data_IF_267625742949
#
_entry.id   IF_267625742949
#
_cell.length_a   1.000
_cell.length_b   1.000
_cell.length_c   1.000
_cell.angle_alpha   90.00
_cell.angle_beta   90.00
_cell.angle_gamma   90.00
#
_symmetry.space_group_name_H-M   'P 1'
#
loop_
_entity.id
_entity.type
_entity.pdbx_description
1 polymer ?
#
# COMPACT_ATOMS: atom_id res chain seq x y z
N UNK A 1 -34.23 9.25 -10.13
CA UNK A 1 -34.98 7.75 -10.41
C UNK A 1 -34.93 7.24 -9.10
N UNK A 2 -35.69 6.37 -8.85
CA UNK A 2 -35.28 5.43 -7.88
C UNK A 2 -34.33 4.65 -7.58
N UNK A 3 -33.27 4.80 -8.08
CA UNK A 3 -32.02 3.76 -7.57
C UNK A 3 -31.90 3.52 -6.20
N UNK A 4 -31.63 2.18 -6.06
CA UNK A 4 -32.31 1.63 -4.53
C UNK A 4 -30.55 1.28 -3.88
N UNK A 5 -29.57 1.44 -4.91
CA UNK A 5 -28.06 1.08 -4.62
C UNK A 5 -27.33 1.50 -5.42
N UNK A 6 -26.20 1.55 -5.54
CA UNK A 6 -24.83 2.14 -6.35
C UNK A 6 -23.67 0.81 -6.26
N UNK A 7 -23.89 0.22 -7.96
CA UNK A 7 -22.50 -0.96 -7.85
C UNK A 7 -21.45 0.17 -8.90
N UNK A 8 -19.84 -0.19 -8.15
CA UNK A 8 -19.04 0.35 -9.12
C UNK A 8 -18.00 -0.65 -8.96
N UNK A 9 -18.12 -1.05 -10.53
CA UNK A 9 -16.76 -2.67 -11.13
C UNK A 9 -15.79 -1.44 -11.99
N UNK A 10 -14.67 -2.08 -11.08
CA UNK A 10 -13.69 -1.38 -11.69
C UNK A 10 -11.75 -1.76 -10.68
N UNK A 11 -11.05 -0.44 -11.31
CA UNK A 11 -10.08 -0.42 -10.82
C UNK A 11 -10.62 1.30 -9.46
N UNK A 12 -9.59 1.38 -8.66
CA UNK A 12 -9.09 2.34 -7.74
C UNK A 12 -10.56 3.75 -8.22
N UNK A 13 -10.69 4.33 -9.21
CA UNK A 13 -11.08 5.64 -9.40
C UNK A 13 -12.30 5.39 -9.48
N UNK A 14 -12.70 4.26 -10.86
CA UNK A 14 -14.27 3.81 -10.33
C UNK A 14 -14.79 3.54 -8.76
N UNK A 15 -14.10 2.84 -8.21
CA UNK A 15 -14.64 2.48 -6.95
C UNK A 15 -15.68 3.38 -6.16
N UNK A 16 -14.11 4.06 -5.58
CA UNK A 16 -14.09 5.71 -5.19
C UNK A 16 -15.35 6.45 -5.87
N UNK A 17 -15.31 6.77 -6.81
CA UNK A 17 -16.33 7.42 -7.75
C UNK A 17 -17.84 6.87 -7.50
N UNK A 18 -17.60 5.32 -7.01
CA UNK A 18 -19.41 4.85 -6.73
C UNK A 18 -19.80 5.13 -5.29
N UNK A 19 -18.20 5.01 -4.26
CA UNK A 19 -18.48 5.27 -3.11
C UNK A 19 -18.78 6.42 -2.95
N UNK A 20 -18.38 7.79 -3.69
CA UNK A 20 -18.81 9.31 -3.35
C UNK A 20 -19.97 9.40 -3.87
N UNK A 21 -20.29 8.85 -5.36
CA UNK A 21 -21.93 9.03 -5.69
C UNK A 21 -23.30 8.39 -4.72
N UNK A 22 -22.58 7.17 -4.10
CA UNK A 22 -23.45 6.04 -3.01
C UNK A 22 -23.66 7.51 -1.82
N UNK A 23 -22.84 7.72 -1.25
CA UNK A 23 -22.80 8.62 0.35
C UNK A 23 -23.74 10.00 -0.28
N UNK A 24 -23.91 10.72 -1.74
CA UNK A 24 -24.16 11.94 -1.93
C UNK A 24 -25.95 11.52 -2.38
N UNK A 25 -25.83 10.19 -2.69
CA UNK A 25 -27.63 9.71 -3.08
C UNK A 25 -27.72 9.40 -1.93
N UNK A 26 -27.52 8.83 -0.27
CA UNK A 26 -27.84 8.36 0.69
C UNK A 26 -28.08 7.04 0.46
N UNK A 27 -27.47 6.22 -0.20
CA UNK A 27 -28.01 4.78 -0.43
C UNK A 27 -26.89 3.96 -0.24
N UNK A 28 -27.37 2.42 -0.40
CA UNK A 28 -26.12 1.50 0.13
C UNK A 28 -25.34 1.61 -1.59
N UNK A 29 -23.81 0.89 -1.55
CA UNK A 29 -23.46 1.04 -2.38
C UNK A 29 -22.34 -0.78 -2.29
N UNK A 30 -22.24 -1.11 -3.48
CA UNK A 30 -21.44 -2.43 -3.79
C UNK A 30 -20.25 -2.51 -4.67
N UNK A 31 -19.06 -2.40 -4.37
CA UNK A 31 -17.92 -2.69 -4.91
C UNK A 31 -17.60 -3.62 -5.10
N UNK A 32 -16.73 -4.11 -6.48
CA UNK A 32 -16.88 -5.32 -7.47
C UNK A 32 -15.10 -4.64 -8.00
N UNK A 33 -13.99 -5.06 -7.27
CA UNK A 33 -12.87 -5.05 -7.88
C UNK A 33 -12.40 -5.31 -8.87
N UNK A 34 -12.12 -5.02 -10.09
CA UNK A 34 -11.76 -6.17 -11.11
C UNK A 34 -10.12 -6.09 -11.21
N UNK A 35 -9.56 -5.92 -10.34
CA UNK A 35 -7.69 -5.67 -9.89
C UNK A 35 -7.43 -5.69 -8.37
N UNK A 36 -6.99 -6.95 -7.75
CA UNK A 36 -6.42 -6.64 -6.71
C UNK A 36 -5.23 -6.22 -6.36
N UNK A 37 -5.07 -4.91 -6.83
CA UNK A 37 -3.82 -4.29 -6.59
C UNK A 37 -3.62 -2.59 -5.69
N UNK A 38 -4.73 -2.74 -4.47
CA UNK A 38 -4.81 -1.91 -3.41
C UNK A 38 -5.86 -2.24 -2.64
N UNK A 39 -5.52 -1.69 -1.33
CA UNK A 39 -6.83 -2.43 -0.28
C UNK A 39 -7.59 -1.40 -0.13
N UNK A 40 -7.80 -0.24 -0.56
CA UNK A 40 -8.89 0.55 -0.57
C UNK A 40 -9.80 0.30 -0.93
N UNK A 41 -10.64 -0.83 -1.96
CA UNK A 41 -11.94 -1.45 -1.96
C UNK A 41 -12.80 -1.89 -0.53
N UNK A 42 -12.16 -1.91 0.84
CA UNK A 42 -13.22 -1.81 1.73
C UNK A 42 -12.67 -0.63 2.74
N UNK A 43 -12.55 0.39 2.38
CA UNK A 43 -12.08 1.42 3.20
C UNK A 43 -13.14 2.10 2.86
N UNK A 44 -13.88 3.17 4.00
CA UNK A 44 -14.49 4.07 4.26
C UNK A 44 -13.74 5.68 3.65
N UNK A 45 -12.82 5.32 2.62
CA UNK A 45 -11.47 6.34 2.18
C UNK A 45 -11.95 6.52 0.68
N UNK A 46 -11.70 7.85 0.26
CA UNK A 46 -11.34 7.57 -1.29
C UNK A 46 -10.32 8.82 -1.32
N UNK A 47 -9.06 8.39 -1.76
CA UNK A 47 -8.50 10.05 -2.28
C UNK A 47 -8.60 10.29 -3.13
N UNK A 48 -8.48 11.18 -3.12
CA UNK A 48 -8.61 12.75 -4.33
C UNK A 48 -7.48 12.71 -4.87
N UNK A 49 -7.47 12.81 -5.88
CA UNK A 49 -5.80 13.55 -6.98
C UNK A 49 -6.21 14.69 -7.51
N UNK A 50 -5.36 15.72 -7.73
CA UNK A 50 -5.73 16.73 -8.85
C UNK A 50 -5.34 16.10 -10.19
N UNK A 51 -5.95 17.07 -10.92
CA UNK A 51 -5.73 16.44 -12.60
C UNK A 51 -4.58 16.31 -13.11
N UNK A 52 -3.50 16.36 -12.40
CA UNK A 52 -1.75 16.45 -13.08
C UNK A 52 -1.49 15.13 -12.35
N UNK A 53 -2.38 14.78 -11.36
CA UNK A 53 -2.11 13.12 -10.26
C UNK A 53 -1.38 13.18 -9.18
N UNK A 54 -1.09 14.70 -8.54
CA UNK A 54 -0.57 14.56 -7.25
C UNK A 54 -1.53 14.55 -6.41
N UNK A 55 -1.19 13.60 -5.14
CA UNK A 55 -1.97 13.39 -3.91
C UNK A 55 -2.67 14.68 -3.20
N UNK A 56 -3.73 14.78 -3.65
CA UNK A 56 -4.42 16.49 -2.48
C UNK A 56 -5.16 16.28 -1.40
N UNK A 57 -6.20 15.29 -1.14
CA UNK A 57 -6.52 14.72 0.59
C UNK A 57 -7.21 13.71 0.27
N UNK A 58 -7.41 12.82 1.91
CA UNK A 58 -8.02 11.69 2.08
C UNK A 58 -9.55 11.91 2.32
N UNK A 59 -10.44 11.74 1.90
CA UNK A 59 -11.92 11.68 1.53
C UNK A 59 -12.39 10.48 2.56
N UNK A 60 -12.96 10.85 3.71
CA UNK A 60 -13.75 10.11 4.59
C UNK A 60 -15.16 9.81 4.64
N UNK A 61 -15.42 8.98 4.87
CA UNK A 61 -16.73 8.53 4.77
C UNK A 61 -17.18 7.91 6.36
N UNK A 62 -18.51 8.06 6.53
CA UNK A 62 -19.31 7.50 7.50
C UNK A 62 -19.73 5.88 8.05
N UNK A 63 -19.06 5.47 6.71
CA UNK A 63 -19.32 3.97 6.39
C UNK A 63 -18.52 3.43 5.01
N UNK A 64 -18.04 2.15 5.79
CA UNK A 64 -17.20 1.28 5.40
C UNK A 64 -18.74 0.88 3.41
N UNK A 65 -17.86 0.56 2.22
CA UNK A 65 -18.80 -0.71 1.81
C UNK A 65 -19.87 -1.52 1.96
N UNK A 66 -21.15 -0.81 2.04
CA UNK A 66 -22.32 -2.41 2.02
C UNK A 66 -21.60 -3.97 1.67
N UNK A 67 -20.80 -4.23 0.83
CA UNK A 67 -20.64 -4.92 -0.12
C UNK A 67 -19.28 -4.74 -0.60
N UNK A 68 -18.23 -5.81 -0.65
CA UNK A 68 -16.91 -5.86 -1.60
C UNK A 68 -17.46 -7.36 -2.15
N UNK A 69 -17.46 -7.10 -3.35
CA UNK A 69 -17.25 -8.42 -3.93
C UNK A 69 -16.13 -9.02 -5.08
N UNK A 70 -15.22 -9.74 -4.82
CA UNK A 70 -14.21 -9.58 -5.80
C UNK A 70 -14.52 -11.54 -6.35
N UNK A 71 -14.12 -11.41 -7.57
CA UNK A 71 -14.61 -12.49 -8.15
C UNK A 71 -12.85 -13.09 -8.50
N UNK A 72 -12.10 -14.25 -8.46
CA UNK A 72 -10.88 -14.44 -8.31
C UNK A 72 -10.81 -14.89 -10.00
N UNK A 73 -11.48 -15.26 -10.47
CA UNK A 73 -11.72 -15.94 -11.91
C UNK A 73 -11.07 -14.13 -12.45
N UNK A 74 -11.58 -13.39 -12.64
CA UNK A 74 -11.56 -11.44 -13.08
C UNK A 74 -10.38 -11.07 -12.66
N UNK A 75 -10.06 -11.32 -11.26
CA UNK A 75 -8.53 -11.06 -11.04
C UNK A 75 -7.43 -11.62 -11.55
N UNK A 76 -7.30 -13.06 -11.75
CA UNK A 76 -6.35 -13.86 -11.93
C UNK A 76 -6.27 -13.58 -14.60
N UNK A 77 -7.49 -13.06 -14.43
CA UNK A 77 -7.17 -13.07 -15.88
C UNK A 77 -6.52 -11.48 -16.10
N UNK A 78 -6.29 -10.76 -14.91
CA UNK A 78 -5.86 -9.38 -15.30
C UNK A 78 -4.37 -9.14 -15.46
N UNK A 79 -3.49 -8.35 -15.78
CA UNK A 79 -1.89 -8.23 -15.96
C UNK A 79 -1.38 -8.43 -14.77
N UNK A 80 -0.49 -9.31 -14.65
CA UNK A 80 0.08 -10.01 -12.98
C UNK A 80 0.47 -8.47 -11.95
N UNK A 81 0.89 -7.83 -12.90
CA UNK A 81 1.47 -6.29 -12.25
C UNK A 81 0.79 -5.82 -11.35
N UNK A 82 -0.33 -5.59 -11.63
CA UNK A 82 -1.63 -5.27 -10.79
C UNK A 82 -1.90 -6.24 -9.40
N UNK A 83 -1.60 -7.15 -9.68
CA UNK A 83 -1.53 -8.33 -8.83
C UNK A 83 0.02 -8.10 -7.70
N UNK A 84 0.83 -8.17 -8.16
CA UNK A 84 2.21 -7.83 -7.44
C UNK A 84 1.48 -6.30 -7.01
N UNK A 85 1.44 -5.24 -7.40
CA UNK A 85 1.62 -4.06 -6.56
C UNK A 85 0.85 -4.40 -5.66
N UNK A 86 -0.69 -5.45 -5.70
CA UNK A 86 -1.70 -5.10 -4.43
C UNK A 86 -0.73 -6.11 -3.01
N UNK A 87 0.40 -6.97 -3.73
CA UNK A 87 0.94 -7.37 -2.13
C UNK A 87 2.00 -6.15 -1.91
N UNK A 88 2.80 -5.17 -2.81
CA UNK A 88 3.60 -4.21 -2.34
C UNK A 88 2.32 -3.22 -1.11
N UNK A 89 1.60 -3.30 -1.59
CA UNK A 89 0.51 -2.33 -0.66
C UNK A 89 0.40 -3.01 0.49
N UNK A 90 0.18 -4.60 0.48
CA UNK A 90 -0.74 -5.50 1.58
C UNK A 90 0.64 -5.32 2.79
N UNK A 91 2.00 -5.56 1.97
CA UNK A 91 2.69 -5.82 2.48
C UNK A 91 3.53 -4.81 3.90
N UNK A 92 2.79 -3.37 3.76
CA UNK A 92 3.35 -2.12 4.52
C UNK A 92 2.13 -2.10 5.30
N UNK A 93 0.81 -2.56 5.68
CA UNK A 93 0.02 -2.84 6.66
C UNK A 93 0.38 -3.26 7.65
N UNK A 94 0.88 -4.26 8.07
CA UNK A 94 1.47 -4.77 9.27
C UNK A 94 2.46 -3.82 10.01
N UNK A 95 3.34 -3.35 9.04
CA UNK A 95 4.22 -2.62 9.71
C UNK A 95 3.92 -0.84 10.24
N UNK A 96 3.09 -0.55 9.27
CA UNK A 96 2.57 0.50 9.79
C UNK A 96 1.35 0.81 11.13
N UNK A 97 0.80 -0.54 10.95
CA UNK A 97 -0.36 -0.95 11.73
C UNK A 97 0.13 -0.92 13.42
N UNK A 98 1.45 -1.76 13.37
CA UNK A 98 2.73 -1.65 14.97
C UNK A 98 2.97 -0.26 14.81
N UNK A 99 3.59 0.24 13.91
CA UNK A 99 4.08 1.29 14.46
C UNK A 99 3.25 2.46 14.80
N UNK A 100 2.34 2.31 14.32
CA UNK A 100 0.73 3.25 14.95
C UNK A 100 0.30 2.67 16.48
N UNK A 101 0.17 1.88 16.91
CA UNK A 101 -0.13 0.84 18.02
C UNK A 101 1.02 1.13 18.97
N UNK A 102 2.21 1.21 18.41
CA UNK A 102 3.77 1.26 19.46
C UNK A 102 3.14 3.01 19.89
N UNK A 103 3.17 4.02 19.13
CA UNK A 103 3.41 5.34 19.39
C UNK A 103 2.09 5.86 20.10
N UNK A 104 1.09 4.55 20.44
CA UNK A 104 -0.55 5.29 20.59
C UNK A 104 -1.11 6.43 20.08
N UNK A 105 -0.97 6.52 18.64
CA UNK A 105 -1.30 7.36 17.90
C UNK A 105 -3.00 6.51 17.37
N UNK A 106 -3.48 7.65 16.37
CA UNK A 106 -5.02 7.31 16.25
C UNK A 106 -4.74 6.16 14.74
N UNK A 107 -5.73 5.31 14.70
CA UNK A 107 -5.89 4.91 12.93
C UNK A 107 -6.92 5.74 12.25
N UNK A 108 -6.77 5.81 11.20
CA UNK A 108 -7.97 5.77 9.94
C UNK A 108 -9.50 5.72 10.47
N UNK A 109 -10.07 5.10 11.57
CA UNK A 109 -10.98 5.34 11.85
C UNK A 109 -11.16 6.18 13.05
N UNK A 110 -10.22 7.04 13.35
CA UNK A 110 -10.48 7.99 14.65
C UNK A 110 -10.18 7.47 15.35
N UNK A 111 -9.99 6.16 16.07
CA UNK A 111 -9.49 5.10 17.77
C UNK A 111 -8.20 4.80 17.72
N UNK A 112 -8.02 4.13 18.82
CA UNK A 112 -6.44 3.48 18.68
C UNK A 112 -7.03 1.84 17.97
N UNK A 113 -5.80 1.44 17.68
CA UNK A 113 -5.38 0.34 16.53
C UNK A 113 -6.17 -0.97 17.88
N UNK A 114 -7.11 -1.89 17.22
CA UNK A 114 -7.75 -2.49 18.16
C UNK A 114 -6.59 -3.83 18.15
N UNK A 115 -6.79 -4.50 18.75
CA UNK A 115 -5.98 -6.16 18.99
C UNK A 115 -6.18 -7.08 17.62
N UNK A 116 -7.24 -7.14 17.38
CA UNK A 116 -8.34 -7.72 16.34
C UNK A 116 -7.43 -6.65 14.70
N UNK A 117 -7.61 -5.72 14.44
CA UNK A 117 -7.03 -5.18 13.49
C UNK A 117 -5.50 -5.55 13.45
N UNK A 118 -4.82 -5.53 14.37
CA UNK A 118 -3.09 -5.59 14.30
C UNK A 118 -3.07 -7.25 14.22
N UNK A 119 -4.00 -8.25 14.66
CA UNK A 119 -3.64 -9.58 14.22
C UNK A 119 -4.10 -9.93 13.06
N UNK A 120 -5.15 -8.96 12.10
CA UNK A 120 -5.26 -9.15 10.58
C UNK A 120 -4.10 -8.33 10.18
N UNK A 121 -3.41 -7.06 10.57
CA UNK A 121 -2.58 -6.68 9.63
C UNK A 121 -1.40 -7.70 10.08
N UNK A 122 -0.90 -8.64 10.90
CA UNK A 122 -0.37 -9.48 10.70
C UNK A 122 -0.31 -10.74 10.15
N UNK A 123 -1.71 -11.13 10.13
CA UNK A 123 -2.13 -12.47 9.09
C UNK A 123 -1.82 -11.99 8.10
N UNK A 124 -1.98 -10.56 7.60
CA UNK A 124 -1.84 -10.32 5.72
C UNK A 124 -0.78 -10.55 5.66
N UNK A 125 0.77 -10.08 6.46
CA UNK A 125 1.78 -10.19 6.13
C UNK A 125 2.12 -11.57 6.15
N UNK A 126 1.73 -12.73 6.98
CA UNK A 126 2.25 -13.89 7.06
C UNK A 126 1.63 -14.80 5.73
N UNK A 127 0.55 -14.18 5.43
CA UNK A 127 0.03 -14.61 4.19
C UNK A 127 0.91 -14.44 2.71
N UNK A 128 0.88 -13.06 2.65
CA UNK A 128 1.60 -12.67 1.89
C UNK A 128 2.89 -13.57 1.79
N UNK A 129 4.30 -13.83 3.09
CA UNK A 129 5.54 -14.53 2.71
C UNK A 129 4.99 -16.26 2.67
N UNK A 130 4.10 -16.87 3.01
CA UNK A 130 3.78 -17.74 2.67
C UNK A 130 3.29 -18.59 0.80
N UNK A 131 2.57 -17.63 0.65
CA UNK A 131 1.77 -17.88 -0.41
C UNK A 131 1.98 -16.62 -1.39
N UNK A 132 2.45 -15.69 -1.37
CA UNK A 132 2.73 -14.37 -2.30
C UNK A 132 3.52 -15.19 -4.02
N UNK A 133 4.54 -15.52 -4.06
CA UNK A 133 5.33 -16.06 -5.15
C UNK A 133 4.46 -17.23 -6.14
N UNK A 134 3.55 -18.00 -4.82
CA UNK A 134 2.80 -19.32 -5.58
C UNK A 134 1.52 -18.79 -5.77
N UNK A 135 0.97 -17.94 -6.03
CA UNK A 135 -0.17 -16.97 -6.17
C UNK A 135 0.23 -16.08 -7.66
N UNK A 136 1.45 -15.08 -7.64
CA UNK A 136 2.06 -14.80 -8.41
C UNK A 136 2.16 -15.66 -9.77
N UNK A 137 2.88 -16.74 -9.52
CA UNK A 137 2.89 -17.79 -10.60
C UNK A 137 2.02 -18.49 -11.27
N UNK A 138 0.78 -18.49 -10.24
CA UNK A 138 -0.65 -18.78 -10.52
C UNK A 138 -1.12 -17.88 -11.43
N UNK A 139 -1.03 -16.40 -10.94
CA UNK A 139 -1.92 -15.53 -11.78
C UNK A 139 -0.96 -15.14 -12.87
N UNK A 140 0.24 -15.47 -13.34
CA UNK A 140 0.79 -15.30 -14.63
C UNK A 140 0.63 -16.28 -15.58
N UNK A 141 -0.22 -17.72 -15.26
CA UNK A 141 -1.01 -18.62 -15.95
C UNK A 141 -2.17 -18.64 -15.81
N UNK A 142 -3.01 -17.64 -15.34
CA UNK A 142 -4.17 -17.05 -15.48
C UNK A 142 -5.05 -18.27 -14.61
N UNK A 143 -4.82 -18.78 -14.11
CA UNK A 143 -5.24 -19.91 -13.05
C UNK A 143 -5.62 -19.05 -11.55
N UNK A 144 -6.62 -19.64 -11.33
CA UNK A 144 -7.04 -19.68 -9.59
C UNK A 144 -6.79 -20.64 -9.05
N UNK A 145 -6.27 -20.64 -8.12
CA UNK A 145 -5.23 -21.72 -6.87
C UNK A 145 -5.84 -20.80 -5.44
N UNK A 146 -5.78 -21.88 -4.13
CA UNK A 146 -6.09 -21.85 -3.04
C UNK A 146 -4.51 -20.27 -2.77
N UNK A 147 -4.23 -20.54 -3.13
CA UNK A 147 -3.08 -19.65 -3.24
C UNK A 147 -3.03 -18.35 -3.54
N UNK A 148 -3.87 -18.07 -4.74
CA UNK A 148 -4.19 -17.26 -5.15
C UNK A 148 -5.70 -16.36 -4.34
N UNK A 149 -6.10 -17.48 -4.35
CA UNK A 149 -7.58 -16.63 -3.52
C UNK A 149 -7.03 -16.07 -2.00
N UNK A 150 -6.00 -16.34 -1.15
CA UNK A 150 -5.58 -16.07 0.03
C UNK A 150 -4.70 -14.90 0.13
N UNK A 151 -4.37 -14.89 -1.09
CA UNK A 151 -3.82 -12.98 -1.45
C UNK A 151 -4.34 -12.39 -1.96
N UNK A 152 -5.62 -12.67 -2.83
CA UNK A 152 -6.86 -12.12 -3.39
C UNK A 152 -6.90 -11.07 -1.55
N UNK A 153 -7.92 -12.21 -0.65
CA UNK A 153 -8.38 -12.21 0.87
C UNK A 153 -7.24 -11.20 1.14
N UNK A 154 -6.29 -11.21 1.14
CA UNK A 154 -4.32 -10.39 1.87
C UNK A 154 -4.72 -9.00 1.40
N UNK A 155 -4.89 -9.19 0.19
CA UNK A 155 -4.86 -7.67 -0.82
C UNK A 155 -5.88 -6.93 -0.70
N UNK A 156 -6.67 -7.19 0.06
CA UNK A 156 -8.45 -6.54 -0.04
C UNK A 156 -9.04 -6.80 0.95
N UNK A 157 -8.94 -7.79 1.80
CA UNK A 157 -9.51 -7.65 2.92
C UNK A 157 -8.92 -7.65 4.64
N UNK A 158 -7.83 -8.49 4.42
CA UNK A 158 -7.08 -8.68 5.66
C UNK A 158 -6.11 -6.74 5.49
N UNK A 159 -5.58 -6.32 4.51
CA UNK A 159 -4.51 -5.23 4.12
C UNK A 159 -5.57 -4.14 4.91
N UNK A 160 -6.99 -4.37 3.98
CA UNK A 160 -8.20 -3.05 3.96
C UNK A 160 -8.53 -2.59 5.59
N UNK A 161 -8.68 -4.15 6.28
CA UNK A 161 -9.08 -3.90 7.61
C UNK A 161 -8.00 -3.15 8.46
N UNK A 162 -6.69 -4.34 7.93
CA UNK A 162 -5.66 -3.86 8.61
C UNK A 162 -5.01 -2.51 8.74
N UNK A 163 -4.78 -1.38 7.73
CA UNK A 163 -4.72 -0.11 7.57
C UNK A 163 -5.71 0.70 7.74
N UNK A 164 -6.98 0.25 8.11
CA UNK A 164 -7.95 1.43 8.33
C UNK A 164 -8.00 1.43 10.01
N UNK A 165 -7.97 0.13 10.51
CA UNK A 165 -8.38 -0.27 12.10
C UNK A 165 -7.19 0.07 12.50
N UNK A 166 -5.69 0.03 11.74
CA UNK A 166 -4.57 -0.49 12.69
C UNK A 166 -3.62 1.23 12.22
N UNK A 167 -3.68 1.88 11.04
CA UNK A 167 -3.66 3.11 10.91
C UNK A 167 -2.37 2.99 9.90
N UNK A 168 -1.95 4.28 9.07
CA UNK A 168 -0.83 4.46 8.43
C UNK A 168 0.36 4.96 9.31
N UNK A 169 1.53 4.77 8.47
CA UNK A 169 2.71 5.14 9.03
C UNK A 169 3.61 6.22 8.02
N UNK A 170 4.90 5.68 8.05
CA UNK A 170 6.43 6.16 7.19
C UNK A 170 5.79 6.09 5.34
N UNK A 171 5.16 4.62 5.56
CA UNK A 171 5.47 3.92 4.18
C UNK A 171 4.47 4.82 3.29
N UNK A 172 3.15 4.79 3.63
CA UNK A 172 2.21 6.15 2.79
C UNK A 172 2.92 7.42 2.58
N UNK A 173 3.44 7.76 3.35
CA UNK A 173 3.66 9.44 3.38
C UNK A 173 4.53 9.54 2.51
N UNK A 174 5.26 8.36 2.55
CA UNK A 174 6.58 8.59 1.38
C UNK A 174 6.48 8.45 0.23
N UNK A 175 5.42 7.18 -0.30
CA UNK A 175 4.81 6.98 -1.44
C UNK A 175 3.82 8.29 -1.75
N UNK A 176 3.50 8.99 -0.83
CA UNK A 176 2.57 10.32 -1.23
C UNK A 176 3.64 11.82 -1.75
N UNK A 177 4.59 11.86 -1.34
CA UNK A 177 5.84 12.30 -1.12
C UNK A 177 5.88 12.35 -2.68
N UNK A 178 6.71 10.92 -2.61
CA UNK A 178 7.05 10.22 -4.40
C UNK A 178 6.14 10.32 -5.52
N UNK A 179 4.50 11.05 -5.11
CA UNK A 179 4.12 11.53 -6.51
C UNK A 179 4.41 13.10 -6.87
N UNK A 180 5.00 13.44 -6.53
CA UNK A 180 5.75 14.92 -6.89
C UNK A 180 6.85 14.87 -8.17
N UNK A 181 7.56 13.32 -8.09
CA UNK A 181 8.17 13.65 -9.04
C UNK A 181 7.09 12.69 -10.31
N UNK A 182 7.73 13.52 -11.21
CA UNK A 182 6.63 12.75 -12.92
C UNK A 182 7.19 11.48 -13.15
N UNK A 183 8.35 11.06 -12.98
CA UNK A 183 8.99 9.85 -13.39
C UNK A 183 8.20 8.46 -12.42
N UNK A 184 7.56 8.76 -11.33
CA UNK A 184 6.91 8.03 -10.60
C UNK A 184 5.17 7.73 -11.30
N UNK A 185 4.58 8.74 -11.79
CA UNK A 185 3.76 8.25 -12.43
C UNK A 185 3.12 6.88 -13.07
N UNK A 186 4.41 5.83 -13.85
CA UNK A 186 4.59 5.03 -14.13
C UNK A 186 4.21 3.78 -13.10
N UNK A 187 4.59 3.98 -12.22
CA UNK A 187 4.16 3.19 -10.91
C UNK A 187 2.93 3.07 -10.65
N UNK A 188 2.61 1.91 -9.81
CA UNK A 188 1.43 1.49 -9.38
C UNK A 188 1.90 2.14 -7.77
N UNK A 189 0.57 2.04 -7.34
CA UNK A 189 0.48 2.77 -5.88
C UNK A 189 1.51 1.38 -4.99
N UNK A 190 1.05 0.25 -4.78
CA UNK A 190 1.66 -0.67 -4.25
C UNK A 190 3.31 -0.87 -4.64
N UNK A 191 3.77 0.00 -5.59
CA UNK A 191 5.31 -0.66 -6.04
C UNK A 191 6.17 1.30 -5.97
N UNK A 192 4.96 1.87 -5.25
CA UNK A 192 5.93 3.00 -4.52
C UNK A 192 5.90 2.89 -2.98
N UNK A 193 4.72 2.35 -2.22
CA UNK A 193 4.44 2.17 -0.99
C UNK A 193 5.51 1.15 -0.39
N UNK A 194 5.64 -0.37 -1.60
CA UNK A 194 6.57 -1.05 -1.02
C UNK A 194 8.12 -0.59 -1.07
N UNK A 195 8.48 0.59 -1.42
CA UNK A 195 9.65 1.53 -1.34
C UNK A 195 9.17 2.22 0.16
N UNK A 196 8.73 3.02 0.28
CA UNK A 196 8.07 3.97 1.17
C UNK A 196 8.22 2.92 2.23
N UNK A 197 8.11 1.50 2.76
CA UNK A 197 7.87 0.45 3.41
C UNK A 197 9.60 0.38 3.56
N UNK A 198 10.24 0.21 2.42
CA UNK A 198 11.73 0.06 2.83
C UNK A 198 12.45 0.69 3.59
N UNK A 199 11.79 2.28 3.65
CA UNK A 199 12.68 3.26 4.31
C UNK A 199 11.70 3.95 5.27
N UNK A 200 10.55 3.21 5.49
CA UNK A 200 9.81 3.22 7.13
C UNK A 200 10.87 2.11 8.01
N UNK A 201 11.46 1.12 7.59
CA UNK A 201 12.08 -0.34 8.35
C UNK A 201 13.48 0.78 8.71
N UNK A 202 14.04 1.12 7.67
CA UNK A 202 15.43 1.66 8.11
C UNK A 202 15.42 3.03 9.22
N UNK A 203 14.08 3.86 9.15
CA UNK A 203 14.09 4.84 9.78
C UNK A 203 13.55 4.31 11.26
N UNK A 204 13.08 3.20 11.35
CA UNK A 204 12.27 2.72 12.60
C UNK A 204 13.91 1.39 13.49
N UNK A 205 14.69 1.46 12.47
CA UNK A 205 16.30 0.53 13.27
C UNK A 205 15.71 -0.97 13.01
N UNK A 206 14.74 -1.07 12.43
CA UNK A 206 14.52 -2.87 12.36
C UNK A 206 15.54 -3.55 12.88
N UNK A 207 15.38 -4.86 12.57
CA UNK A 207 15.86 -5.75 13.34
C UNK A 207 16.68 -6.21 11.34
N UNK A 208 17.65 -6.09 11.16
CA UNK A 208 18.57 -6.50 10.06
C UNK A 208 17.63 -7.96 9.38
N UNK A 209 17.74 -8.72 9.93
CA UNK A 209 17.05 -10.41 9.14
C UNK A 209 15.40 -9.90 8.97
N UNK A 210 14.65 -8.96 9.62
CA UNK A 210 13.39 -8.41 8.99
C UNK A 210 13.71 -7.44 7.56
N UNK A 211 14.65 -7.13 7.99
CA UNK A 211 14.88 -6.06 6.69
C UNK A 211 14.98 -6.98 5.68
N UNK A 212 16.03 -8.24 5.89
CA UNK A 212 16.33 -8.91 4.51
C UNK A 212 15.12 -9.81 4.05
N UNK A 213 14.09 -10.10 5.24
CA UNK A 213 13.16 -11.07 4.34
C UNK A 213 12.03 -10.26 3.75
N UNK A 214 12.20 -8.74 3.90
CA UNK A 214 11.00 -8.14 3.51
C UNK A 214 11.48 -7.83 2.11
N UNK A 215 12.63 -7.05 1.84
CA UNK A 215 13.54 -7.50 0.64
C UNK A 215 13.81 -8.34 -0.10
N UNK A 216 13.81 -9.96 0.41
CA UNK A 216 13.56 -11.31 -0.36
C UNK A 216 12.25 -11.42 -1.13
N UNK A 217 11.24 -11.07 -0.27
CA UNK A 217 10.26 -11.74 -0.56
C UNK A 217 10.35 -10.11 -2.08
N UNK A 218 9.76 -9.73 -1.72
CA UNK A 218 10.03 -8.28 -3.08
C UNK A 218 10.71 -8.43 -4.18
N UNK A 219 12.30 -8.72 -3.94
CA UNK A 219 12.60 -9.02 -5.45
C UNK A 219 12.25 -10.73 -5.77
N UNK A 220 12.01 -12.10 -4.90
CA UNK A 220 11.52 -12.95 -5.24
C UNK A 220 9.57 -12.45 -5.93
N UNK A 221 9.03 -11.83 -5.97
CA UNK A 221 7.65 -11.35 -6.83
C UNK A 221 7.78 -10.45 -7.73
N UNK A 222 8.88 -9.41 -7.38
CA UNK A 222 9.53 -8.94 -8.38
C UNK A 222 8.79 -7.24 -8.19
N UNK A 223 8.56 -6.75 -6.89
CA UNK A 223 8.79 -5.83 -6.28
C UNK A 223 9.81 -4.47 -6.46
N UNK A 224 9.65 -3.30 -6.56
CA UNK A 224 10.76 -2.29 -6.91
C UNK A 224 11.84 -2.50 -5.27
N UNK A 225 12.56 -2.24 -5.22
CA UNK A 225 13.64 -2.28 -3.89
C UNK A 225 14.25 -1.00 -3.66
N UNK A 226 14.63 -0.29 -4.86
CA UNK A 226 16.02 0.41 -5.33
C UNK A 226 15.25 1.75 -6.46
N UNK A 227 15.93 2.81 -6.32
CA UNK A 227 15.88 4.08 -7.13
C UNK A 227 15.95 2.96 -8.83
N UNK A 228 16.45 2.48 -9.02
CA UNK A 228 17.01 1.48 -10.42
C UNK A 228 15.71 1.31 -10.87
N UNK A 229 14.80 0.50 -9.92
CA UNK A 229 13.39 -0.64 -10.51
C UNK A 229 12.65 1.01 -10.55
N UNK A 230 12.63 1.82 -9.64
CA UNK A 230 11.39 2.99 -9.52
C UNK A 230 11.72 3.69 -10.97
N UNK A 231 12.89 3.66 -11.46
CA UNK A 231 13.39 4.51 -12.83
C UNK A 231 13.57 5.48 -12.66
N UNK A 232 14.19 5.83 -10.74
CA UNK A 232 14.48 7.10 -10.24
C UNK A 232 15.87 6.93 -10.04
N UNK A 233 16.67 5.92 -10.79
CA UNK A 233 18.45 5.97 -10.45
C UNK A 233 19.17 7.49 -10.95
N UNK A 234 18.58 8.30 -11.43
CA UNK A 234 19.32 9.71 -11.57
C UNK A 234 18.49 10.58 -11.01
N UNK A 235 17.21 10.02 -9.84
CA UNK A 235 17.04 11.37 -9.31
C UNK A 235 18.04 12.46 -8.67
N UNK A 236 17.59 13.94 -8.45
CA UNK A 236 18.41 14.61 -7.89
C UNK A 236 18.47 14.75 -6.72
N UNK A 237 19.32 15.33 -6.25
CA UNK A 237 18.82 15.49 -4.63
C UNK A 237 17.72 16.43 -4.27
N UNK A 238 17.94 17.80 -5.33
CA UNK A 238 16.51 18.34 -4.81
C UNK A 238 15.22 17.76 -5.09
N UNK A 239 15.24 16.74 -5.70
CA UNK A 239 13.82 16.16 -6.01
C UNK A 239 13.69 15.79 -4.67
N UNK A 240 14.80 14.44 -4.10
CA UNK A 240 14.55 13.89 -3.20
C UNK A 240 14.07 14.70 -2.08
N UNK A 241 14.49 15.90 -1.66
CA UNK A 241 14.13 16.92 -0.84
C UNK A 241 12.68 17.58 -1.33
N UNK A 242 12.15 17.64 -2.15
CA UNK A 242 10.94 17.93 -2.46
C UNK A 242 9.75 16.73 -2.41
N UNK A 243 10.26 15.50 -2.11
CA UNK A 243 9.36 13.92 -1.72
C UNK A 243 9.85 14.27 -0.38
N UNK A 244 10.72 14.57 0.61
CA UNK A 244 10.99 14.57 1.90
C UNK A 244 10.09 15.32 2.46
N UNK A 245 10.29 17.32 1.88
CA UNK A 245 9.29 17.88 2.36
C UNK A 245 7.65 17.41 2.37
N UNK A 246 7.06 17.06 1.36
CA UNK A 246 5.78 16.65 0.94
C UNK A 246 5.92 15.74 2.20
N UNK A 247 6.21 14.58 2.38
CA UNK A 247 5.97 13.28 3.23
C UNK A 247 6.39 13.93 4.76
N UNK A 248 6.47 14.63 5.00
CA UNK A 248 7.11 15.03 6.37
C UNK A 248 6.00 16.45 6.58
N UNK A 249 5.14 16.83 5.74
CA UNK A 249 4.45 17.97 5.94
C UNK A 249 3.26 17.96 7.37
N UNK A 250 3.07 18.36 7.94
CA UNK A 250 1.78 18.67 9.36
C UNK A 250 0.87 17.51 9.11
N UNK A 251 0.43 16.90 8.12
CA UNK A 251 -0.83 16.46 8.35
C UNK A 251 -0.78 14.94 7.95
N UNK A 252 0.65 14.44 7.58
CA UNK A 252 0.89 13.28 6.98
C UNK A 252 1.03 12.44 8.07
N UNK A 253 0.61 11.41 7.47
CA UNK A 253 0.71 9.84 8.33
C UNK A 253 2.13 9.51 9.46
N UNK A 254 3.42 9.89 8.69
CA UNK A 254 4.81 9.49 9.12
C UNK A 254 4.62 10.22 10.66
N UNK A 255 3.90 11.15 11.20
CA UNK A 255 3.88 11.67 12.73
C UNK A 255 2.96 10.61 13.44
N UNK A 256 2.62 9.11 12.82
CA UNK A 256 2.30 8.18 13.53
C UNK A 256 3.45 7.17 14.20
N UNK A 257 4.61 7.54 13.16
CA UNK A 257 5.84 6.92 14.16
C UNK A 257 6.43 6.95 15.58
N UNK A 258 6.71 6.09 16.13
CA UNK A 258 6.81 6.28 17.36
C UNK A 258 8.26 6.82 18.47
N UNK A 259 8.75 7.68 17.24
CA UNK A 259 9.65 8.70 17.24
C UNK A 259 9.57 10.06 16.48
N UNK A 260 10.24 10.77 16.95
CA UNK A 260 10.13 12.11 16.18
C UNK A 260 10.77 12.05 15.15
N UNK A 261 10.19 12.32 13.77
CA UNK A 261 10.61 12.45 12.07
C UNK A 261 11.39 13.64 11.96
N UNK A 262 12.24 13.73 11.15
CA UNK A 262 12.42 15.35 10.45
C UNK A 262 12.92 15.10 9.37
N UNK A 263 13.09 15.99 8.09
CA UNK A 263 13.29 16.05 6.93
C UNK A 263 14.59 15.06 6.20
N UNK A 264 15.95 15.50 7.38
CA UNK A 264 16.64 14.99 7.51
C UNK A 264 16.87 13.94 7.58
N UNK A 265 16.44 12.82 8.79
CA UNK A 265 16.56 11.38 9.02
C UNK A 265 15.79 10.33 7.88
N UNK A 266 14.34 11.25 7.37
CA UNK A 266 13.73 10.63 6.22
C UNK A 266 14.87 10.78 4.77
N UNK A 267 15.36 11.63 4.31
CA UNK A 267 16.60 11.82 3.45
C UNK A 267 17.54 10.49 3.86
N UNK A 268 18.06 10.41 4.98
CA UNK A 268 19.19 9.35 5.16
C UNK A 268 18.34 7.82 4.82
N UNK A 269 17.04 7.72 5.38
CA UNK A 269 16.56 6.43 5.07
C UNK A 269 16.31 6.47 3.78
N UNK A 270 15.67 7.16 2.81
CA UNK A 270 15.77 7.27 1.54
C UNK A 270 17.24 6.77 0.91
N UNK A 271 17.97 7.18 1.24
CA UNK A 271 19.33 6.98 0.71
C UNK A 271 19.71 5.67 0.91
N UNK A 272 19.96 5.39 2.23
CA UNK A 272 20.20 4.09 2.76
C UNK A 272 19.22 2.97 2.40
N UNK A 273 17.63 3.25 2.18
CA UNK A 273 17.05 2.13 1.78
C UNK A 273 17.46 1.77 0.27
N UNK A 274 17.65 2.60 -0.53
CA UNK A 274 18.26 2.59 -1.99
C UNK A 274 19.51 1.46 -1.99
N UNK A 275 20.30 2.03 -1.26
CA UNK A 275 21.41 1.16 -1.24
C UNK A 275 21.51 -0.46 -0.69
N UNK A 276 20.40 -0.66 0.46
CA UNK A 276 19.93 -1.90 0.89
C UNK A 276 19.64 -2.35 -0.39
N UNK A 277 18.58 -1.93 -1.06
CA UNK A 277 18.11 -2.84 -1.71
C UNK A 277 18.80 -3.15 -3.09
N UNK A 278 19.65 -2.44 -3.50
CA UNK A 278 20.65 -2.29 -4.64
C UNK A 278 21.42 -3.55 -4.23
N UNK A 279 22.26 -3.62 -3.16
CA UNK A 279 23.28 -4.30 -2.48
C UNK A 279 22.35 -6.14 -2.47
N UNK A 280 21.28 -5.91 -1.44
CA UNK A 280 20.49 -7.08 -1.77
C UNK A 280 20.05 -8.01 -3.28
N UNK A 281 19.77 -7.11 -4.34
CA UNK A 281 19.70 -7.83 -5.65
C UNK A 281 20.77 -8.14 -6.00
N UNK A 282 21.95 -7.61 -5.82
CA UNK A 282 23.44 -8.02 -5.93
C UNK A 282 23.42 -9.50 -5.71
N UNK A 283 23.25 -9.58 -4.57
CA UNK A 283 23.27 -10.98 -3.65
C UNK A 283 22.70 -12.23 -3.67
N UNK A 284 21.14 -11.76 -4.18
CA UNK A 284 20.46 -12.48 -4.36
C UNK A 284 20.66 -13.11 -5.81
N UNK A 285 21.57 -12.55 -7.33
CA UNK A 285 21.65 -12.80 -8.52
C UNK A 285 22.79 -14.03 -8.21
N UNK A 286 23.65 -13.91 -7.19
CA UNK A 286 24.52 -14.94 -7.20
C UNK A 286 24.57 -15.93 -6.46
N UNK A 287 23.24 -15.93 -5.83
CA UNK A 287 23.32 -17.38 -5.17
C UNK A 287 22.29 -18.16 -6.21
#
# INVERSE_FOLDING_TARGET
GSFNVIAGAGGGKTLDTAKASAYEAGIPVVILPTIASTDAPTSAIAVVYTPEGEFEEYRFFPRNPDLVLVDTLIIAQAPVRFFVSGMGDALATWFEADAVNKAGAQNMAGGHPTSAALRIAKLCYENLLKYGLSAKLAVERKCVTEAVEKIVEANTLLSGIGFESGGLAAAHSIHDGMTALQASHRLYHGEKVIFGLIVQLVMENCNPNQINEVLDFCIQVGLPVCFDDLGLGKVSQRDLEKVVRLATAENETIHNEPFSVTEESVLDALLTADALGSFRKKVNLRS
#
